data_IF_162960771791
#
_entry.id   IF_162960771791
#
_cell.length_a   1.000
_cell.length_b   1.000
_cell.length_c   1.000
_cell.angle_alpha   90.00
_cell.angle_beta   90.00
_cell.angle_gamma   90.00
#
_symmetry.space_group_name_H-M   'P 1'
#
loop_
_entity.id
_entity.type
_entity.pdbx_description
1 polymer ?
#
# COMPACT_ATOMS: atom_id res chain seq x y z
N UNK A 1 -27.48 6.19 1.48
CA UNK A 1 -28.79 5.46 0.80
C UNK A 1 -28.90 5.55 -0.39
N UNK A 2 -29.48 4.28 -1.05
CA UNK A 2 -29.76 3.80 -2.33
C UNK A 2 -31.38 3.88 -2.35
N UNK A 3 -31.52 4.46 -3.83
CA UNK A 3 -32.77 4.56 -3.89
C UNK A 3 -33.80 3.40 -4.47
N UNK A 4 -34.49 3.23 -3.46
CA UNK A 4 -35.84 1.70 -3.81
C UNK A 4 -36.20 1.62 -5.46
N UNK A 5 -36.38 3.35 -5.93
CA UNK A 5 -37.43 3.10 -7.26
C UNK A 5 -36.57 3.62 -8.08
N UNK A 6 -35.22 3.38 -8.01
CA UNK A 6 -34.12 3.10 -9.21
C UNK A 6 -33.47 2.09 -9.94
N UNK A 7 -33.67 2.32 -10.63
CA UNK A 7 -33.18 0.54 -11.53
C UNK A 7 -31.38 0.38 -11.12
N UNK A 8 -31.05 -0.43 -10.97
CA UNK A 8 -29.39 -0.80 -10.65
C UNK A 8 -28.86 -0.72 -12.02
N UNK A 9 -29.27 -0.98 -13.20
CA UNK A 9 -28.52 -0.39 -14.38
C UNK A 9 -28.25 1.28 -14.48
N UNK A 10 -28.60 1.93 -13.98
CA UNK A 10 -28.95 3.58 -13.48
C UNK A 10 -27.99 4.05 -12.39
N UNK A 11 -27.53 3.00 -11.86
CA UNK A 11 -26.85 3.36 -10.74
C UNK A 11 -25.55 3.88 -10.67
N UNK A 12 -25.22 4.83 -10.25
CA UNK A 12 -23.16 5.43 -10.57
C UNK A 12 -22.76 4.17 -10.07
N UNK A 13 -21.11 4.09 -10.02
CA UNK A 13 -20.22 3.55 -9.74
C UNK A 13 -20.04 3.46 -8.44
N UNK A 14 -20.34 4.75 -7.88
CA UNK A 14 -20.44 4.41 -5.93
C UNK A 14 -21.70 3.75 -6.06
N UNK A 15 -22.76 3.81 -5.96
CA UNK A 15 -23.95 3.67 -5.32
C UNK A 15 -24.04 1.70 -6.05
N UNK A 16 -23.49 1.48 -7.20
CA UNK A 16 -23.11 -0.16 -7.53
C UNK A 16 -22.38 -0.53 -6.02
N UNK A 17 -20.90 0.31 -5.69
CA UNK A 17 -20.37 -0.57 -5.34
C UNK A 17 -20.77 -0.53 -3.79
N UNK A 18 -21.57 0.24 -3.52
CA UNK A 18 -23.04 0.04 -2.45
C UNK A 18 -23.20 -0.93 -2.34
N UNK A 19 -23.76 -1.40 -3.36
CA UNK A 19 -24.97 -2.22 -2.96
C UNK A 19 -24.21 -4.04 -3.02
N UNK A 20 -23.04 -3.95 -3.81
CA UNK A 20 -22.68 -4.85 -4.06
C UNK A 20 -21.75 -5.08 -2.39
N UNK A 21 -21.36 -4.25 -1.43
CA UNK A 21 -21.06 -4.86 -0.22
C UNK A 21 -22.52 -4.81 0.48
N UNK A 22 -23.26 -4.45 0.65
CA UNK A 22 -24.74 -4.85 1.07
C UNK A 22 -24.90 -6.07 0.49
N UNK A 23 -24.82 -6.57 -0.73
CA UNK A 23 -24.70 -7.66 -0.65
C UNK A 23 -24.45 -8.76 0.03
N UNK A 24 -22.57 -8.61 -0.25
CA UNK A 24 -21.68 -9.16 0.38
C UNK A 24 -21.64 -9.41 1.64
N UNK A 25 -22.27 -8.70 2.74
CA UNK A 25 -22.57 -8.26 3.82
C UNK A 25 -23.90 -9.42 4.82
N UNK A 26 -25.06 -9.38 3.13
CA UNK A 26 -26.71 -10.00 3.69
C UNK A 26 -26.45 -11.06 4.61
N UNK A 27 -25.27 -11.77 4.84
CA UNK A 27 -25.23 -13.43 5.24
C UNK A 27 -24.06 -13.69 6.32
N UNK A 28 -24.06 -12.25 6.71
CA UNK A 28 -23.18 -11.84 8.09
C UNK A 28 -21.58 -12.85 8.15
N UNK A 29 -20.75 -12.26 6.58
CA UNK A 29 -19.56 -12.56 6.29
C UNK A 29 -18.90 -12.42 7.01
N UNK A 30 -17.67 -13.27 7.31
CA UNK A 30 -16.65 -12.45 8.49
C UNK A 30 -15.43 -12.28 7.82
N UNK A 31 -15.37 -12.89 6.21
CA UNK A 31 -14.01 -12.72 5.51
C UNK A 31 -14.93 -12.00 3.80
N UNK A 32 -14.52 -10.74 3.89
CA UNK A 32 -14.68 -9.69 2.45
C UNK A 32 -13.19 -9.85 1.27
N UNK A 33 -13.46 -10.17 0.41
CA UNK A 33 -12.30 -10.18 -0.84
C UNK A 33 -13.00 -9.17 -1.59
N UNK A 34 -12.20 -7.90 -1.83
CA UNK A 34 -12.53 -6.52 -2.42
C UNK A 34 -11.37 -6.69 -3.83
N UNK A 35 -11.53 -6.55 -4.86
CA UNK A 35 -10.58 -6.34 -6.21
C UNK A 35 -11.17 -4.83 -6.38
N UNK A 36 -9.95 -4.00 -6.52
CA UNK A 36 -10.62 -2.37 -6.52
C UNK A 36 -11.48 -1.52 -6.26
N UNK A 37 -11.94 -1.96 -4.94
CA UNK A 37 -12.92 -1.60 -4.23
C UNK A 37 -13.39 0.11 -4.54
N UNK A 38 -12.39 0.89 -4.77
CA UNK A 38 -12.13 2.26 -4.49
C UNK A 38 -11.45 2.89 -5.78
N UNK A 39 -11.41 2.12 -6.74
CA UNK A 39 -11.11 2.67 -8.00
C UNK A 39 -11.97 3.27 -8.96
N UNK A 40 -11.63 4.30 -9.47
CA UNK A 40 -12.63 5.42 -10.26
C UNK A 40 -13.94 5.44 -9.27
N UNK A 41 -14.05 5.95 -8.10
CA UNK A 41 -14.89 6.77 -7.31
C UNK A 41 -14.52 8.20 -7.07
N UNK A 42 -16.05 8.60 -6.95
CA UNK A 42 -15.52 10.07 -6.56
C UNK A 42 -15.10 10.34 -4.95
N UNK A 43 -14.20 11.40 -4.86
CA UNK A 43 -13.75 11.08 -3.21
C UNK A 43 -14.66 10.96 -2.09
N UNK A 44 -15.19 11.53 -1.86
CA UNK A 44 -16.62 11.56 -0.96
C UNK A 44 -17.20 10.20 -1.00
N UNK A 45 -17.56 9.37 -1.58
CA UNK A 45 -17.73 7.88 -1.83
C UNK A 45 -16.98 6.86 -1.55
N UNK A 46 -15.69 6.98 -2.09
CA UNK A 46 -14.11 6.45 -1.53
C UNK A 46 -13.75 6.29 -0.27
N UNK A 47 -14.20 7.72 0.53
CA UNK A 47 -13.77 7.79 2.08
C UNK A 47 -14.71 7.23 2.71
N UNK A 48 -16.34 7.55 2.16
CA UNK A 48 -17.38 6.56 3.00
C UNK A 48 -16.99 4.99 2.91
N UNK A 49 -16.49 4.17 1.89
CA UNK A 49 -15.82 3.12 1.54
C UNK A 49 -14.99 2.81 2.47
N UNK A 50 -13.72 3.14 2.40
CA UNK A 50 -12.68 2.98 3.63
C UNK A 50 -13.42 3.29 4.86
N UNK A 51 -14.23 4.03 5.24
CA UNK A 51 -14.67 4.68 6.85
C UNK A 51 -15.36 3.32 7.03
N UNK A 52 -16.05 2.90 5.98
CA UNK A 52 -16.86 1.51 6.45
C UNK A 52 -16.30 -0.08 6.60
N UNK A 53 -15.12 0.11 5.53
CA UNK A 53 -13.94 -0.89 5.79
C UNK A 53 -13.44 -1.15 7.08
N UNK A 54 -13.23 0.48 7.44
CA UNK A 54 -12.90 0.69 8.81
C UNK A 54 -13.41 -0.12 10.11
N UNK A 55 -14.86 0.36 9.77
CA UNK A 55 -16.12 -0.17 10.77
C UNK A 55 -15.82 -1.66 10.88
N UNK A 56 -15.97 -2.59 9.70
CA UNK A 56 -16.38 -3.37 9.72
C UNK A 56 -14.77 -4.42 10.13
N UNK A 57 -13.83 -3.49 9.94
CA UNK A 57 -12.51 -4.08 11.06
C UNK A 57 -12.29 -4.43 12.32
N UNK A 58 -13.54 -3.46 12.78
CA UNK A 58 -13.65 -3.26 14.56
C UNK A 58 -14.36 -4.80 14.81
N UNK A 59 -14.72 -5.70 14.35
CA UNK A 59 -14.95 -7.23 14.85
C UNK A 59 -13.66 -7.79 14.61
N UNK A 60 -13.26 -8.58 15.82
CA UNK A 60 -12.24 -9.34 15.88
C UNK A 60 -12.08 -10.86 14.74
N UNK A 61 -13.48 -11.12 14.63
CA UNK A 61 -13.52 -12.12 13.58
C UNK A 61 -13.42 -11.96 12.52
N UNK A 62 -13.43 -10.38 11.90
CA UNK A 62 -13.28 -10.09 10.45
C UNK A 62 -11.77 -9.85 9.84
N UNK A 63 -12.14 -10.30 8.70
CA UNK A 63 -11.12 -10.47 8.22
C UNK A 63 -11.59 -9.38 6.46
N UNK A 64 -10.29 -8.80 5.94
CA UNK A 64 -10.66 -7.93 4.31
C UNK A 64 -9.24 -8.17 3.68
N UNK A 65 -9.18 -9.08 2.93
CA UNK A 65 -8.79 -8.91 1.47
C UNK A 65 -8.78 -7.82 0.46
N UNK A 66 -8.20 -7.18 0.69
CA UNK A 66 -8.03 -5.86 -0.98
C UNK A 66 -7.07 -5.98 -1.37
N UNK A 67 -7.37 -5.78 -3.00
CA UNK A 67 -6.19 -5.26 -4.24
C UNK A 67 -6.64 -3.76 -4.43
N UNK A 68 -5.94 -3.37 -4.34
CA UNK A 68 -5.94 -1.90 -4.92
C UNK A 68 -4.44 -1.21 -4.91
N UNK A 69 -4.11 -0.25 -6.66
CA UNK A 69 -3.31 0.15 -6.76
C UNK A 69 -3.17 1.88 -5.93
N UNK A 70 -4.14 2.01 -5.31
CA UNK A 70 -4.33 3.72 -4.34
C UNK A 70 -3.71 3.44 -3.37
N UNK A 71 -2.33 3.29 -2.64
CA UNK A 71 -1.79 3.40 -2.17
C UNK A 71 -1.89 3.95 -0.69
N UNK A 72 -2.64 5.17 -0.94
CA UNK A 72 -3.53 6.22 0.13
C UNK A 72 -4.59 5.24 0.92
N UNK A 73 -5.07 4.61 -0.22
CA UNK A 73 -6.48 3.74 0.43
C UNK A 73 -5.62 2.60 1.75
N UNK A 74 -5.11 1.74 1.21
CA UNK A 74 -4.09 0.48 1.93
C UNK A 74 -3.42 1.16 2.85
N UNK A 75 -3.07 2.93 2.81
CA UNK A 75 -2.19 3.36 4.23
C UNK A 75 -2.91 3.65 5.07
N UNK A 76 -3.86 3.78 4.36
CA UNK A 76 -5.23 4.34 5.65
C UNK A 76 -6.18 2.97 6.46
N UNK A 77 -6.30 1.92 5.36
CA UNK A 77 -6.97 0.90 5.88
C UNK A 77 -6.54 -0.89 6.38
N UNK A 78 -4.78 -0.92 5.32
CA UNK A 78 -4.70 -1.89 5.65
C UNK A 78 -3.75 -1.86 7.15
N UNK A 79 -3.82 -3.56 7.92
CA UNK A 79 -2.66 -3.76 8.84
C UNK A 79 -1.51 -4.22 8.18
N UNK A 80 -1.62 -5.40 7.17
CA UNK A 80 -0.66 -5.44 6.61
C UNK A 80 -0.69 -5.10 4.85
N UNK A 81 0.77 -5.92 4.18
CA UNK A 81 0.93 -4.93 2.90
C UNK A 81 1.26 -6.11 1.96
N UNK A 82 1.08 -7.28 0.90
CA UNK A 82 1.34 -7.78 -0.11
C UNK A 82 1.89 -7.10 -1.17
N UNK A 83 3.47 -7.09 -1.37
CA UNK A 83 3.13 -6.77 -2.59
C UNK A 83 3.84 -7.97 -3.78
N UNK A 84 2.80 -7.85 -4.65
CA UNK A 84 3.26 -8.72 -5.91
C UNK A 84 3.37 -7.70 -6.98
N UNK A 85 4.73 -8.43 -7.89
CA UNK A 85 4.96 -7.88 -9.31
C UNK A 85 5.48 -9.12 -10.23
N UNK A 86 5.18 -9.09 -11.44
CA UNK A 86 5.66 -9.77 -12.35
C UNK A 86 5.02 -11.21 -11.84
N UNK A 87 3.72 -11.89 -11.44
CA UNK A 87 3.47 -12.67 -11.06
C UNK A 87 4.06 -13.54 -9.65
N UNK A 88 5.09 -12.27 -8.85
CA UNK A 88 5.83 -12.82 -7.69
C UNK A 88 5.18 -12.05 -6.48
N UNK A 89 5.13 -12.47 -5.22
CA UNK A 89 4.99 -12.06 -4.18
C UNK A 89 6.68 -11.71 -3.92
N UNK A 90 6.82 -10.37 -3.59
CA UNK A 90 7.81 -9.78 -3.34
C UNK A 90 7.79 -9.40 -1.66
N UNK A 91 6.79 -9.36 -0.90
CA UNK A 91 6.78 -9.12 0.60
C UNK A 91 5.44 -9.66 1.06
N UNK A 92 5.39 -10.17 2.00
CA UNK A 92 4.08 -9.97 3.35
C UNK A 92 4.54 -9.20 4.19
N UNK A 93 4.59 -7.93 4.86
CA UNK A 93 4.57 -7.18 6.09
C UNK A 93 4.04 -6.47 6.28
N UNK A 94 3.90 -6.40 7.64
CA UNK A 94 3.25 -5.22 8.21
C UNK A 94 3.38 -3.37 7.95
N UNK A 95 2.22 -3.02 7.54
CA UNK A 95 2.60 -1.80 7.28
C UNK A 95 3.92 -1.21 7.92
N UNK A 96 3.18 -0.83 9.31
CA UNK A 96 4.36 0.03 10.41
C UNK A 96 5.93 -0.77 10.28
N UNK A 97 5.86 -2.20 10.60
CA UNK A 97 7.35 -2.55 9.97
C UNK A 97 8.10 -2.05 8.87
N UNK A 98 7.23 -2.00 7.93
CA UNK A 98 7.90 -1.87 6.19
C UNK A 98 8.24 0.15 6.00
N UNK A 99 7.79 0.73 6.91
CA UNK A 99 8.02 2.44 7.16
C UNK A 99 9.62 2.19 8.02
N UNK A 100 8.90 1.29 9.22
CA UNK A 100 10.70 0.97 10.24
C UNK A 100 11.76 0.27 9.93
N UNK A 101 11.60 -0.46 9.30
CA UNK A 101 12.53 -1.46 8.62
C UNK A 101 13.40 -0.53 7.56
N UNK A 102 13.00 0.44 6.85
CA UNK A 102 13.83 0.79 5.39
C UNK A 102 13.86 2.34 5.70
N UNK A 103 14.92 2.83 5.09
CA UNK A 103 15.24 3.91 5.27
C UNK A 103 15.29 4.78 3.81
N UNK A 104 15.36 6.28 3.67
CA UNK A 104 16.08 6.61 2.39
C UNK A 104 17.27 7.78 2.40
N UNK A 105 18.42 7.41 2.18
CA UNK A 105 19.20 8.51 2.15
C UNK A 105 19.63 8.90 1.01
N UNK A 106 20.50 9.65 0.80
CA UNK A 106 21.27 10.92 -0.21
C UNK A 106 22.85 9.92 0.00
N UNK A 107 23.64 9.64 -0.77
CA UNK A 107 24.90 9.70 -0.58
C UNK A 107 25.38 9.81 -1.56
N UNK A 108 27.12 10.03 -1.50
CA UNK A 108 27.85 10.37 -2.92
C UNK A 108 28.35 9.10 -3.17
N UNK A 109 28.46 9.16 -3.88
CA UNK A 109 29.35 7.72 -4.65
C UNK A 109 30.60 7.17 -3.80
N UNK A 110 31.61 7.97 -3.38
CA UNK A 110 32.29 7.49 -2.27
C UNK A 110 31.69 6.92 -1.20
N UNK A 111 30.91 7.54 -0.46
CA UNK A 111 29.75 6.78 0.58
C UNK A 111 29.36 5.95 0.11
N UNK A 112 28.50 5.52 -1.24
CA UNK A 112 27.88 4.52 -1.05
C UNK A 112 28.94 3.00 -1.18
N UNK A 113 30.38 3.48 -1.78
CA UNK A 113 31.01 2.34 -1.59
C UNK A 113 31.76 1.97 -0.44
N UNK A 114 30.98 2.25 0.10
CA UNK A 114 31.43 1.81 1.84
C UNK A 114 30.30 1.17 2.52
N UNK A 115 29.26 1.53 1.72
CA UNK A 115 27.63 0.81 2.27
C UNK A 115 27.87 -0.75 1.80
N UNK A 116 27.07 -1.53 2.93
CA UNK A 116 27.22 -2.70 2.49
C UNK A 116 25.96 -2.86 1.18
N UNK A 117 26.22 -3.43 0.27
CA UNK A 117 25.65 -3.74 -0.72
C UNK A 117 24.30 -4.88 -0.08
N UNK A 118 24.22 -5.53 0.87
CA UNK A 118 22.92 -6.14 1.56
C UNK A 118 22.24 -5.47 1.94
N UNK A 119 22.61 -4.15 2.33
CA UNK A 119 22.23 -2.75 2.85
C UNK A 119 20.96 -2.38 1.85
N UNK A 120 21.44 -2.34 0.73
CA UNK A 120 21.00 -1.39 -0.34
C UNK A 120 19.49 -2.51 -1.05
N UNK A 121 18.74 -1.82 -1.19
CA UNK A 121 16.80 -2.52 -1.63
C UNK A 121 17.14 -1.74 -3.11
N UNK A 122 17.39 -1.21 -3.29
CA UNK A 122 17.31 0.14 -4.88
C UNK A 122 17.92 1.18 -4.57
N UNK A 123 18.48 1.38 -6.07
CA UNK A 123 19.21 2.98 -6.00
C UNK A 123 18.57 4.03 -7.22
N UNK A 124 18.66 4.90 -7.12
CA UNK A 124 18.20 5.99 -8.26
C UNK A 124 19.47 7.02 -8.35
N UNK A 125 20.07 6.94 -9.27
CA UNK A 125 21.65 7.69 -9.52
C UNK A 125 21.26 9.42 -9.97
N UNK A 126 21.50 10.25 -9.58
CA UNK A 126 21.55 11.68 -9.65
C UNK A 126 23.08 12.36 -10.27
N UNK A 127 22.78 13.44 -10.38
CA UNK A 127 23.88 14.09 -10.72
C UNK A 127 24.59 14.68 -9.98
N UNK A 128 24.35 14.45 -8.41
CA UNK A 128 25.03 14.83 -7.18
C UNK A 128 25.04 13.70 -6.20
N UNK A 129 24.77 12.26 -6.92
CA UNK A 129 25.09 11.11 -5.86
C UNK A 129 23.88 10.45 -6.39
N UNK A 130 23.85 9.61 -5.29
CA UNK A 130 22.61 8.34 -5.52
C UNK A 130 21.62 8.62 -4.28
N UNK A 131 20.35 8.42 -4.58
CA UNK A 131 19.28 8.31 -3.65
C UNK A 131 19.13 6.61 -3.37
N UNK A 132 18.91 5.67 -2.14
CA UNK A 132 18.65 4.67 -1.68
C UNK A 132 17.42 4.72 -0.75
N UNK A 133 17.19 3.32 -1.50
CA UNK A 133 16.47 3.07 -0.62
C UNK A 133 17.38 1.72 0.49
N UNK A 134 17.59 2.02 2.20
CA UNK A 134 18.08 0.63 2.53
C UNK A 134 17.44 0.20 4.00
N UNK A 135 18.19 -0.95 4.31
CA UNK A 135 17.22 -1.60 5.48
C UNK A 135 18.24 -0.88 6.31
N UNK A 136 17.23 -0.38 7.19
CA UNK A 136 17.68 0.75 8.34
C UNK A 136 18.80 0.05 9.89
N UNK A 137 18.56 -1.35 9.76
CA UNK A 137 19.53 -2.26 10.73
C UNK A 137 20.92 -2.19 9.93
N UNK A 138 21.03 -2.24 8.99
CA UNK A 138 22.51 -2.51 7.74
C UNK A 138 23.09 -1.43 7.70
N UNK A 139 22.66 -0.22 8.12
CA UNK A 139 23.40 1.25 7.60
C UNK A 139 24.40 1.52 9.10
N UNK A 140 25.21 2.27 8.74
CA UNK A 140 25.94 2.67 9.88
C UNK A 140 26.01 4.04 10.40
N UNK A 141 25.60 4.12 11.96
CA UNK A 141 25.71 5.22 12.84
C UNK A 141 25.88 6.34 11.84
N UNK A 142 25.12 7.60 11.82
CA UNK A 142 25.83 8.89 11.51
C UNK A 142 25.15 9.01 10.08
N UNK A 143 24.43 8.24 9.12
CA UNK A 143 23.83 8.45 8.23
C UNK A 143 21.95 8.73 8.24
N UNK A 144 21.92 9.83 7.98
CA UNK A 144 20.68 10.68 7.83
C UNK A 144 19.87 10.07 6.60
N UNK A 145 18.84 9.27 7.60
CA UNK A 145 17.70 8.34 7.05
C UNK A 145 16.20 9.24 6.75
N UNK A 146 15.58 9.42 5.94
CA UNK A 146 14.09 9.38 5.71
C UNK A 146 13.49 8.59 5.71
N UNK A 147 12.14 8.77 6.80
CA UNK A 147 10.77 7.78 6.61
C UNK A 147 10.58 7.53 5.13
N UNK A 148 10.32 6.30 4.95
CA UNK A 148 10.22 6.13 3.26
C UNK A 148 8.28 5.98 3.47
N UNK A 149 7.51 6.38 2.13
CA UNK A 149 6.21 5.92 1.82
C UNK A 149 6.38 4.46 1.82
N UNK A 150 5.17 4.27 1.34
CA UNK A 150 4.88 2.83 1.09
C UNK A 150 4.96 2.47 -0.31
N UNK A 151 4.53 3.58 -1.09
CA UNK A 151 5.19 3.87 -2.62
C UNK A 151 6.33 3.76 -3.02
N UNK A 152 7.25 4.73 -2.32
CA UNK A 152 8.78 4.65 -2.38
C UNK A 152 9.29 3.32 -2.11
N UNK A 153 8.48 2.34 -1.24
CA UNK A 153 9.49 1.33 -1.22
C UNK A 153 8.99 0.26 -2.43
N UNK A 154 7.89 0.23 -2.66
CA UNK A 154 7.72 -0.54 -4.09
C UNK A 154 8.51 -0.13 -5.25
N UNK A 155 8.58 1.68 -5.49
CA UNK A 155 9.17 2.08 -6.42
C UNK A 155 10.55 1.22 -6.71
N UNK A 156 10.99 1.29 -5.44
CA UNK A 156 12.67 0.90 -5.09
C UNK A 156 12.45 -0.63 -5.60
N UNK A 157 12.02 -1.64 -4.58
CA UNK A 157 11.60 -2.80 -5.33
C UNK A 157 11.56 -3.50 -6.53
N UNK A 158 10.79 -2.45 -7.09
CA UNK A 158 10.58 -2.81 -8.98
C UNK A 158 11.22 -2.34 -10.06
N UNK A 159 11.96 -0.77 -9.45
CA UNK A 159 12.86 -0.01 -10.19
C UNK A 159 14.57 0.31 -9.92
N UNK A 160 14.39 -0.17 -8.68
CA UNK A 160 15.68 0.12 -7.98
C UNK A 160 16.87 -1.18 -8.36
N UNK A 161 16.38 -1.91 -8.51
CA UNK A 161 17.05 -3.50 -9.37
C UNK A 161 18.42 -3.09 -9.24
N UNK A 162 19.44 -3.81 -8.85
CA UNK A 162 20.56 -4.07 -8.94
C UNK A 162 21.37 -4.17 -10.37
N UNK A 163 21.30 -2.88 -11.37
CA UNK A 163 22.08 -2.78 -12.60
C UNK A 163 23.56 -2.17 -12.04
#
# INVERSE_FOLDING_TARGET
>A
NLSEKQVVKSYSRGMRMKLSMAVALSHNAEILILDEATSGLDPIVREEILDFLLDFMQDENHTILISSHILSDLEKVADYIAFINDGKVLFVEPKDELKENYGICTLSNEEVENLDEEAIIGRRIHSFGQELLVKRNLVPDGIRLQKPSIEDIMIYFVKGGKR
#
